data_IF_616956121147
#
_entry.id   IF_616956121147
#
_cell.length_a   1.000
_cell.length_b   1.000
_cell.length_c   1.000
_cell.angle_alpha   90.00
_cell.angle_beta   90.00
_cell.angle_gamma   90.00
#
_symmetry.space_group_name_H-M   'P 1'
#
loop_
_entity.id
_entity.type
_entity.pdbx_description
1 polymer ?
#
# COMPACT_ATOMS: atom_id res chain seq x y z
N UNK A 1 -26.47 51.18 -17.46
CA UNK A 1 -25.32 50.28 -16.53
C UNK A 1 -24.46 49.39 -17.27
N UNK A 2 -22.89 49.90 -17.86
CA UNK A 2 -22.19 49.10 -18.50
C UNK A 2 -21.81 48.28 -17.38
N UNK A 3 -21.52 46.83 -17.73
CA UNK A 3 -21.40 46.10 -17.06
C UNK A 3 -19.90 45.85 -17.30
N UNK A 4 -18.74 45.95 -16.68
CA UNK A 4 -17.54 45.46 -16.46
C UNK A 4 -17.05 44.48 -16.42
N UNK A 5 -17.51 44.03 -17.94
CA UNK A 5 -16.86 42.38 -18.33
C UNK A 5 -15.15 42.32 -18.33
N UNK A 6 -14.36 42.22 -17.31
CA UNK A 6 -12.91 42.23 -17.52
C UNK A 6 -12.51 41.03 -18.48
N UNK A 7 -11.76 41.76 -19.64
CA UNK A 7 -10.73 40.63 -20.23
C UNK A 7 -10.67 39.25 -19.58
N UNK A 8 -10.93 38.24 -19.77
CA UNK A 8 -10.01 37.31 -18.63
C UNK A 8 -9.35 36.78 -19.86
N UNK A 9 -7.56 36.20 -19.79
CA UNK A 9 -7.62 35.99 -20.78
C UNK A 9 -7.27 34.24 -21.02
N UNK A 10 -8.25 34.22 -22.11
CA UNK A 10 -8.54 32.69 -22.47
C UNK A 10 -7.52 32.07 -22.98
N UNK A 11 -6.53 32.76 -23.85
CA UNK A 11 -5.50 31.99 -24.49
C UNK A 11 -3.79 31.82 -23.27
N UNK A 12 -3.91 31.93 -22.33
CA UNK A 12 -2.78 31.77 -21.44
C UNK A 12 -3.00 30.47 -20.80
N UNK A 13 -4.18 29.73 -20.41
CA UNK A 13 -4.15 28.36 -20.53
C UNK A 13 -3.84 27.48 -21.01
N UNK A 14 -2.96 27.49 -22.20
CA UNK A 14 -2.75 26.47 -22.66
C UNK A 14 -1.48 26.12 -22.13
N UNK A 15 -0.63 27.19 -22.11
CA UNK A 15 1.10 27.06 -21.27
C UNK A 15 1.17 26.72 -20.15
N UNK A 16 -0.06 27.34 -19.27
CA UNK A 16 -0.52 26.52 -17.89
C UNK A 16 -0.66 24.67 -17.73
N UNK A 17 -1.10 24.72 -18.81
CA UNK A 17 -1.83 23.06 -18.35
C UNK A 17 -0.37 22.23 -18.88
N UNK A 18 0.25 22.85 -20.08
CA UNK A 18 1.83 22.32 -20.22
C UNK A 18 2.76 22.04 -19.22
N UNK A 19 3.55 23.32 -18.63
CA UNK A 19 3.95 23.36 -17.11
C UNK A 19 3.56 22.74 -16.23
N UNK A 20 2.04 22.58 -15.96
CA UNK A 20 1.43 21.74 -14.71
C UNK A 20 1.97 20.67 -14.93
N UNK A 21 1.74 20.14 -15.96
CA UNK A 21 2.25 18.59 -16.67
C UNK A 21 4.09 18.06 -16.47
N UNK A 22 4.17 18.96 -17.03
CA UNK A 22 5.61 18.56 -17.10
C UNK A 22 6.54 18.67 -15.77
N UNK A 23 5.82 19.69 -14.89
CA UNK A 23 6.03 19.44 -13.59
C UNK A 23 5.94 18.46 -12.73
N UNK A 24 4.92 18.22 -13.16
CA UNK A 24 4.25 16.73 -12.70
C UNK A 24 5.32 15.93 -13.20
N UNK A 25 5.73 15.64 -13.73
CA UNK A 25 6.71 14.62 -14.40
C UNK A 25 7.81 14.70 -13.69
N UNK A 26 8.36 16.00 -13.93
CA UNK A 26 10.06 16.08 -12.80
C UNK A 26 9.75 15.74 -11.66
N UNK A 27 8.98 16.25 -10.28
CA UNK A 27 8.55 15.35 -9.12
C UNK A 27 8.49 13.84 -9.36
N UNK A 28 7.82 13.56 -10.17
CA UNK A 28 7.52 12.26 -10.53
C UNK A 28 9.33 11.44 -10.24
N UNK A 29 9.80 11.81 -11.13
CA UNK A 29 11.06 11.66 -11.74
C UNK A 29 11.32 11.85 -10.66
N UNK A 30 12.18 12.78 -10.04
CA UNK A 30 12.60 13.14 -8.68
C UNK A 30 12.59 12.26 -7.46
N UNK A 31 11.30 11.62 -8.01
CA UNK A 31 10.51 10.80 -6.30
C UNK A 31 10.95 9.17 -6.58
N UNK A 32 11.25 8.96 -8.08
CA UNK A 32 12.00 8.08 -8.05
C UNK A 32 13.59 7.37 -7.77
N UNK A 33 14.37 8.35 -7.77
CA UNK A 33 15.66 8.25 -7.47
C UNK A 33 15.27 8.62 -6.23
N UNK A 34 14.65 9.28 -5.25
CA UNK A 34 14.47 9.84 -4.01
C UNK A 34 14.22 8.46 -3.04
N UNK A 35 13.48 7.92 -3.24
CA UNK A 35 12.88 6.65 -2.71
C UNK A 35 13.62 6.03 -2.56
N UNK A 36 15.01 5.10 -2.78
CA UNK A 36 16.10 4.72 -2.75
C UNK A 36 16.78 5.06 -1.69
N UNK A 37 16.54 6.33 -1.45
CA UNK A 37 17.89 7.31 -0.78
C UNK A 37 17.45 7.23 0.78
N UNK A 38 16.12 7.24 0.65
CA UNK A 38 15.45 7.03 2.51
C UNK A 38 15.92 5.54 3.04
N UNK A 39 16.70 4.79 2.50
CA UNK A 39 16.65 3.55 3.05
C UNK A 39 18.42 3.85 3.46
N UNK A 40 19.28 4.74 2.97
CA UNK A 40 20.25 4.67 3.60
C UNK A 40 20.85 5.85 3.96
N UNK A 41 19.79 7.11 3.91
CA UNK A 41 20.15 8.13 4.81
C UNK A 41 18.99 9.04 6.07
N UNK A 42 19.83 9.24 7.16
CA UNK A 42 18.78 9.79 8.56
C UNK A 42 19.00 11.03 8.70
N UNK A 43 19.99 11.75 7.51
CA UNK A 43 19.72 13.22 7.78
C UNK A 43 18.15 13.66 7.81
N UNK A 44 17.97 14.84 8.82
CA UNK A 44 16.75 15.36 8.48
C UNK A 44 15.80 16.26 7.67
N UNK A 45 17.31 16.61 6.40
CA UNK A 45 17.45 17.80 5.47
C UNK A 45 16.95 16.89 4.02
N UNK A 46 17.76 15.35 4.09
CA UNK A 46 17.37 14.63 3.23
C UNK A 46 15.66 14.10 3.44
N UNK A 47 15.21 13.62 4.62
CA UNK A 47 13.77 13.19 5.28
C UNK A 47 12.92 14.57 4.52
N UNK A 48 12.66 16.14 5.01
CA UNK A 48 12.44 16.96 4.92
C UNK A 48 11.96 17.02 3.27
N UNK A 49 13.34 16.66 2.24
CA UNK A 49 13.21 17.46 0.84
C UNK A 49 12.39 15.92 -0.17
N UNK A 50 12.24 14.18 0.80
CA UNK A 50 11.54 13.68 0.74
C UNK A 50 10.47 13.91 0.90
N UNK A 51 9.96 14.41 2.03
CA UNK A 51 8.77 14.55 2.26
C UNK A 51 7.96 15.89 1.50
N UNK A 52 8.42 16.85 1.45
CA UNK A 52 8.29 17.74 0.43
C UNK A 52 7.99 17.36 -0.97
N UNK A 53 8.85 16.66 -1.85
CA UNK A 53 9.00 16.08 -3.26
C UNK A 53 7.67 15.19 -2.98
N UNK A 54 7.23 14.42 -2.06
CA UNK A 54 6.22 13.27 -2.04
C UNK A 54 5.00 14.32 -1.89
N UNK A 55 4.94 15.24 -1.26
CA UNK A 55 3.59 15.53 -1.17
C UNK A 55 3.41 16.95 -2.30
N UNK A 56 4.27 17.65 -3.05
CA UNK A 56 4.44 18.18 -3.93
C UNK A 56 3.83 17.10 -5.33
N UNK A 57 5.06 16.06 -5.45
CA UNK A 57 4.11 15.11 -6.43
C UNK A 57 2.64 14.88 -6.70
N UNK A 58 2.15 14.63 -5.66
CA UNK A 58 0.78 14.66 -6.14
C UNK A 58 -0.68 15.70 -6.19
N UNK A 59 0.45 16.72 -5.56
CA UNK A 59 -0.88 18.12 -5.11
C UNK A 59 -0.73 18.89 -7.07
N UNK A 60 0.51 18.29 -7.42
CA UNK A 60 0.59 19.16 -8.50
C UNK A 60 0.05 18.27 -9.67
N UNK A 61 -0.23 17.07 -9.79
CA UNK A 61 -0.88 16.01 -10.64
C UNK A 61 -2.02 16.72 -10.41
N UNK A 62 -2.80 16.94 -9.33
CA UNK A 62 -4.26 17.10 -9.46
C UNK A 62 -4.66 18.41 -9.83
N UNK A 63 -3.84 19.39 -9.66
CA UNK A 63 -3.75 20.60 -9.84
C UNK A 63 -3.74 20.56 -11.66
N UNK A 64 -2.56 20.06 -12.58
CA UNK A 64 -2.75 19.44 -13.75
C UNK A 64 -3.84 19.35 -14.60
N UNK A 65 -4.70 17.86 -13.90
CA UNK A 65 -6.22 17.36 -14.07
C UNK A 65 -7.13 18.49 -13.58
N UNK A 66 -6.94 19.23 -12.57
CA UNK A 66 -7.79 20.37 -12.41
C UNK A 66 -7.86 21.24 -13.51
N UNK A 67 -6.89 21.53 -14.28
CA UNK A 67 -6.50 22.62 -14.93
C UNK A 67 -7.31 22.04 -16.56
N UNK A 68 -6.63 20.81 -16.52
CA UNK A 68 -7.48 20.46 -17.76
C UNK A 68 -8.91 19.92 -17.88
N UNK A 69 -9.39 19.73 -16.61
CA UNK A 69 -10.70 19.54 -16.58
C UNK A 69 -11.18 21.12 -17.02
N UNK A 70 -11.18 22.18 -16.16
CA UNK A 70 -11.66 23.42 -16.47
C UNK A 70 -11.94 24.02 -17.84
N UNK A 71 -10.60 23.52 -18.72
CA UNK A 71 -10.64 23.89 -19.84
C UNK A 71 -11.23 22.85 -20.76
N UNK A 72 -11.85 21.99 -20.78
CA UNK A 72 -12.63 21.35 -21.32
C UNK A 72 -14.08 21.73 -20.75
N UNK A 73 -14.29 21.77 -19.42
CA UNK A 73 -16.04 22.19 -19.43
C UNK A 73 -16.43 23.58 -20.17
N UNK A 74 -15.12 24.30 -20.48
CA UNK A 74 -15.54 25.97 -21.48
C UNK A 74 -15.79 25.34 -22.53
N UNK A 75 -15.24 24.28 -23.33
CA UNK A 75 -15.64 23.63 -24.82
C UNK A 75 -17.18 23.49 -24.68
N UNK A 76 -17.59 22.37 -23.60
CA UNK A 76 -19.33 22.42 -23.69
C UNK A 76 -20.47 23.27 -23.63
N UNK A 77 -20.14 24.90 -23.48
CA UNK A 77 -20.89 25.67 -23.07
C UNK A 77 -21.35 26.24 -24.08
N UNK A 78 -20.68 26.24 -25.56
CA UNK A 78 -21.26 26.61 -26.68
C UNK A 78 -22.49 25.58 -27.49
N UNK A 79 -23.70 25.41 -26.77
CA UNK A 79 -24.38 25.04 -27.45
C UNK A 79 -24.39 24.96 -29.02
N UNK A 80 -24.45 23.65 -29.82
CA UNK A 80 -25.36 23.81 -31.24
C UNK A 80 -24.47 24.41 -32.19
N UNK A 81 -23.47 24.24 -32.50
CA UNK A 81 -22.94 24.22 -34.04
C UNK A 81 -21.87 22.80 -34.29
N UNK A 82 -22.48 21.93 -35.23
CA UNK A 82 -21.61 21.45 -35.29
C UNK A 82 -20.09 21.32 -36.46
N UNK A 83 -19.30 21.41 -34.58
CA UNK A 83 -18.32 21.55 -34.74
C UNK A 83 -17.56 19.76 -35.12
N UNK A 84 -17.82 19.31 -36.10
CA UNK A 84 -17.02 18.68 -37.60
C UNK A 84 -15.64 18.78 -37.02
N UNK A 85 -14.64 17.83 -36.59
CA UNK A 85 -13.18 17.90 -36.65
C UNK A 85 -12.43 18.38 -38.01
N UNK A 86 -12.78 20.12 -38.25
CA UNK A 86 -12.61 20.66 -39.89
C UNK A 86 -11.10 21.02 -39.48
N UNK A 87 -10.54 20.76 -40.51
CA UNK A 87 -9.00 21.30 -40.36
C UNK A 87 -7.72 21.85 -39.51
N UNK A 88 -7.08 20.69 -39.88
CA UNK A 88 -5.35 20.51 -39.92
C UNK A 88 -5.00 21.86 -40.42
N UNK A 89 -5.28 23.28 -39.94
CA UNK A 89 -4.78 24.40 -40.37
C UNK A 89 -4.71 25.48 -38.84
N UNK A 90 -5.48 24.97 -37.95
CA UNK A 90 -4.44 25.99 -36.74
C UNK A 90 -3.77 25.64 -35.81
N UNK A 91 -2.78 25.76 -35.45
CA UNK A 91 -1.58 25.28 -34.46
C UNK A 91 -1.97 24.80 -32.80
N UNK A 92 -3.38 24.72 -33.22
CA UNK A 92 -4.18 24.89 -31.72
C UNK A 92 -4.53 23.52 -31.41
N UNK A 93 -3.69 22.40 -31.91
CA UNK A 93 -4.18 20.68 -31.57
C UNK A 93 -4.07 20.58 -30.37
N UNK A 94 -4.80 21.02 -29.59
CA UNK A 94 -4.75 20.82 -27.59
C UNK A 94 -6.02 20.05 -27.42
N UNK A 95 -6.95 19.91 -27.83
CA UNK A 95 -8.11 18.91 -26.76
C UNK A 95 -7.59 17.48 -27.09
N UNK A 96 -6.78 17.13 -28.47
CA UNK A 96 -6.24 15.69 -28.76
C UNK A 96 -5.47 15.36 -27.89
N UNK A 97 -3.87 15.93 -27.61
CA UNK A 97 -3.20 15.21 -26.56
C UNK A 97 -3.36 15.55 -24.76
N UNK A 98 -4.34 16.82 -24.93
CA UNK A 98 -4.93 16.74 -23.45
C UNK A 98 -5.70 15.53 -22.94
N UNK A 99 -6.58 15.19 -23.99
CA UNK A 99 -7.06 13.67 -23.74
C UNK A 99 -6.04 12.63 -23.57
N UNK A 100 -4.72 12.61 -23.90
CA UNK A 100 -4.02 11.73 -23.69
C UNK A 100 -3.20 11.82 -22.16
N UNK A 101 -2.83 13.43 -22.08
CA UNK A 101 -2.70 13.55 -20.39
C UNK A 101 -2.92 13.31 -19.08
N UNK A 102 -4.54 12.95 -19.62
CA UNK A 102 -5.37 13.15 -18.31
C UNK A 102 -5.25 11.42 -17.70
N UNK A 103 -5.72 10.34 -18.78
CA UNK A 103 -4.68 9.47 -18.21
C UNK A 103 -3.40 8.77 -17.76
N UNK A 104 -2.65 9.86 -18.06
CA UNK A 104 -1.19 9.75 -17.77
C UNK A 104 -0.86 10.30 -16.60
N UNK A 105 -1.75 11.54 -16.23
CA UNK A 105 -1.25 11.95 -14.95
C UNK A 105 -2.13 11.53 -13.74
N UNK A 106 -3.65 10.18 -14.06
CA UNK A 106 -3.75 9.51 -13.57
C UNK A 106 -2.79 7.93 -12.93
N UNK A 107 -2.37 7.72 -14.09
CA UNK A 107 -1.00 6.98 -14.01
C UNK A 107 0.34 7.48 -13.18
N UNK A 108 0.38 8.83 -13.11
CA UNK A 108 1.70 8.94 -12.58
C UNK A 108 0.79 9.42 -10.83
N UNK A 109 -0.28 9.65 -10.45
CA UNK A 109 -0.71 9.45 -9.07
C UNK A 109 -0.28 7.97 -8.21
N UNK A 110 -0.76 7.08 -9.24
CA UNK A 110 -0.36 5.69 -9.25
C UNK A 110 0.91 5.31 -8.38
N UNK A 111 1.76 6.75 -8.51
CA UNK A 111 3.06 6.52 -8.06
C UNK A 111 3.90 5.63 -8.24
N UNK A 112 5.43 5.70 -7.89
CA UNK A 112 6.76 4.79 -8.54
C UNK A 112 6.23 3.49 -7.26
N UNK A 113 6.35 2.37 -7.56
CA UNK A 113 6.70 1.27 -6.65
C UNK A 113 7.51 0.74 -4.98
N UNK A 114 8.68 1.86 -5.16
CA UNK A 114 9.55 2.22 -4.24
C UNK A 114 8.86 2.70 -3.23
N UNK A 115 7.88 3.79 -3.31
CA UNK A 115 7.75 4.53 -1.79
C UNK A 115 5.68 4.39 -2.46
N UNK A 116 5.44 3.92 -1.10
CA UNK A 116 3.70 4.25 -1.26
C UNK A 116 3.57 4.97 -0.29
N UNK A 117 3.88 5.53 0.81
CA UNK A 117 3.72 6.15 2.30
C UNK A 117 5.04 6.59 2.50
N UNK A 118 4.97 7.45 3.27
CA UNK A 118 5.99 8.57 4.11
C UNK A 118 6.25 7.90 5.14
N UNK A 119 4.51 7.74 6.22
CA UNK A 119 4.73 7.35 7.37
C UNK A 119 4.01 5.96 7.98
N UNK A 120 3.80 5.88 8.94
CA UNK A 120 2.93 4.72 8.95
C UNK A 120 1.29 5.37 8.96
N UNK A 121 1.35 6.48 9.45
CA UNK A 121 -0.22 7.06 9.60
C UNK A 121 -0.42 7.40 7.82
N UNK A 122 -0.03 7.86 7.42
CA UNK A 122 -0.67 7.72 6.00
C UNK A 122 -0.99 6.92 5.53
N UNK A 123 -0.61 5.37 5.83
CA UNK A 123 -1.68 4.06 5.60
C UNK A 123 -2.67 4.29 6.15
N UNK A 124 -2.92 4.27 7.48
CA UNK A 124 -3.80 4.61 7.88
C UNK A 124 -5.12 5.38 7.15
N UNK A 125 -4.31 6.62 6.19
CA UNK A 125 -5.06 7.41 5.60
C UNK A 125 -5.63 6.57 3.96
N UNK A 126 -5.68 5.79 3.94
CA UNK A 126 -5.84 4.88 2.85
C UNK A 126 -7.23 5.34 2.03
N UNK A 127 -8.43 5.46 3.15
CA UNK A 127 -9.56 5.55 2.60
C UNK A 127 -9.90 6.79 1.81
N UNK A 128 -8.80 8.28 2.27
CA UNK A 128 -9.23 9.09 1.72
C UNK A 128 -8.04 8.85 0.36
N UNK A 129 -7.39 8.38 0.35
CA UNK A 129 -6.53 8.19 -0.69
C UNK A 129 -7.46 7.67 -1.55
N UNK A 130 -8.50 6.52 -1.22
CA UNK A 130 -9.20 5.98 -2.17
C UNK A 130 -10.20 7.03 -2.82
N UNK A 131 -11.15 7.65 -2.04
CA UNK A 131 -12.13 8.90 -2.21
C UNK A 131 -11.08 9.67 -3.52
N UNK A 132 -9.84 10.02 -2.96
CA UNK A 132 -9.20 11.11 -3.89
C UNK A 132 -9.39 9.94 -5.36
N UNK A 133 -8.80 9.08 -5.33
CA UNK A 133 -8.74 8.00 -6.76
C UNK A 133 -10.10 8.15 -7.39
N UNK A 134 -11.18 7.95 -6.72
CA UNK A 134 -12.60 7.70 -7.26
C UNK A 134 -12.80 9.05 -8.05
N UNK A 135 -12.25 10.51 -7.29
CA UNK A 135 -12.93 11.91 -8.11
C UNK A 135 -12.18 12.06 -9.03
N UNK A 136 -10.96 11.36 -9.18
CA UNK A 136 -9.54 11.93 -10.01
C UNK A 136 -9.81 10.75 -11.44
N UNK A 137 -10.41 9.58 -11.08
CA UNK A 137 -11.55 8.50 -12.37
C UNK A 137 -12.27 8.97 -12.72
N UNK A 138 -13.40 9.96 -12.38
CA UNK A 138 -14.18 10.28 -12.51
C UNK A 138 -14.33 11.08 -13.26
N UNK A 139 -12.86 12.48 -12.91
CA UNK A 139 -12.69 13.36 -13.79
C UNK A 139 -12.37 13.31 -15.08
N UNK A 140 -11.22 11.74 -15.23
CA UNK A 140 -10.33 11.64 -16.05
C UNK A 140 -11.75 10.64 -17.01
N UNK A 141 -12.41 9.82 -16.60
CA UNK A 141 -13.48 8.83 -17.08
C UNK A 141 -14.43 10.12 -18.10
N UNK A 142 -14.61 11.05 -17.56
CA UNK A 142 -15.39 12.35 -18.50
C UNK A 142 -14.33 13.05 -19.76
N UNK A 143 -13.15 13.31 -19.15
CA UNK A 143 -12.51 13.76 -20.75
C UNK A 143 -12.43 12.72 -21.49
N UNK A 144 -11.54 11.48 -21.09
CA UNK A 144 -12.26 10.18 -22.08
C UNK A 144 -13.34 10.04 -22.98
N UNK A 145 -14.37 10.03 -22.23
CA UNK A 145 -15.69 9.81 -22.89
C UNK A 145 -16.03 10.94 -23.65
N UNK A 146 -15.53 12.50 -23.97
CA UNK A 146 -15.38 13.10 -24.34
C UNK A 146 -14.56 13.18 -25.49
N UNK A 147 -13.48 12.70 -25.50
CA UNK A 147 -12.28 12.31 -26.44
C UNK A 147 -12.50 11.16 -27.61
N UNK A 148 -13.66 10.48 -27.18
CA UNK A 148 -13.84 9.25 -27.86
C UNK A 148 -13.88 9.13 -29.24
N UNK A 149 -14.96 9.93 -29.95
CA UNK A 149 -14.86 10.28 -31.45
C UNK A 149 -14.13 10.56 -32.27
N UNK A 150 -13.38 11.46 -31.70
CA UNK A 150 -12.81 12.46 -32.35
C UNK A 150 -11.03 11.89 -32.25
N UNK A 151 -10.65 11.29 -32.08
CA UNK A 151 -8.98 11.14 -31.56
C UNK A 151 -8.26 9.99 -32.12
N UNK A 152 -7.24 10.19 -32.79
CA UNK A 152 -6.28 9.31 -33.48
C UNK A 152 -5.69 8.58 -32.54
N UNK A 153 -5.50 9.03 -31.18
CA UNK A 153 -4.12 8.16 -30.74
C UNK A 153 -5.24 7.17 -29.28
N UNK A 154 -6.82 7.21 -29.64
CA UNK A 154 -7.50 6.31 -29.13
C UNK A 154 -6.82 5.01 -28.23
N UNK A 155 -6.52 4.21 -29.06
CA UNK A 155 -5.74 2.98 -28.64
C UNK A 155 -4.70 3.25 -27.56
N UNK A 156 -3.88 4.04 -27.87
CA UNK A 156 -2.62 4.75 -26.92
C UNK A 156 -3.36 5.16 -25.71
N UNK A 157 -4.33 6.01 -25.59
CA UNK A 157 -5.25 6.48 -24.45
C UNK A 157 -5.81 5.70 -23.71
N UNK A 158 -6.18 4.84 -23.98
CA UNK A 158 -6.91 3.11 -23.93
C UNK A 158 -5.86 2.38 -23.28
N UNK A 159 -5.13 2.27 -23.51
CA UNK A 159 -4.13 1.46 -22.76
C UNK A 159 -3.36 2.35 -21.46
N UNK A 160 -3.32 3.47 -21.69
CA UNK A 160 -2.86 4.65 -20.40
C UNK A 160 -3.83 4.58 -19.76
N UNK A 161 -4.98 4.50 -19.97
CA UNK A 161 -6.38 4.81 -18.85
C UNK A 161 -6.04 3.44 -17.61
N UNK A 162 -5.88 2.04 -18.43
CA UNK A 162 -6.26 0.99 -18.15
C UNK A 162 -4.99 1.22 -17.09
N UNK A 163 -3.83 0.84 -17.51
CA UNK A 163 -2.23 1.24 -16.81
C UNK A 163 -2.32 2.12 -15.38
N UNK A 164 -3.20 3.02 -15.48
CA UNK A 164 -3.67 4.16 -15.12
C UNK A 164 -4.44 3.98 -13.74
N UNK A 165 -5.34 3.34 -14.05
CA UNK A 165 -6.34 2.35 -12.80
C UNK A 165 -5.58 1.31 -12.14
N UNK A 166 -4.64 0.62 -13.00
CA UNK A 166 -3.86 -0.41 -12.11
C UNK A 166 -3.64 -0.19 -11.29
N UNK A 167 -2.23 1.15 -12.00
CA UNK A 167 -1.30 1.30 -11.03
C UNK A 167 -1.62 2.47 -9.76
N UNK A 168 -2.86 2.98 -9.88
CA UNK A 168 -3.68 3.27 -8.66
C UNK A 168 -4.08 2.46 -7.46
N UNK A 169 -4.53 1.69 -8.21
CA UNK A 169 -5.52 0.71 -7.63
C UNK A 169 -4.42 -0.23 -6.82
N UNK A 170 -3.15 -0.30 -7.44
CA UNK A 170 -1.73 -1.13 -6.60
C UNK A 170 -1.35 -0.22 -5.16
N UNK A 171 -1.05 1.38 -5.46
CA UNK A 171 -0.95 2.14 -4.11
C UNK A 171 -2.29 2.01 -3.14
N UNK A 172 -3.28 1.85 -3.86
CA UNK A 172 -4.55 1.77 -2.64
C UNK A 172 -4.59 0.79 -2.07
N UNK A 173 -4.18 -0.41 -2.54
CA UNK A 173 -4.03 -1.88 -1.73
C UNK A 173 -2.92 -1.56 -1.02
N UNK A 174 -1.90 -1.32 -1.62
CA UNK A 174 -0.71 -1.01 -0.49
C UNK A 174 -0.65 -0.54 0.54
N UNK A 175 -1.02 0.97 0.30
CA UNK A 175 -1.68 1.47 1.30
C UNK A 175 -2.76 0.40 2.59
N UNK A 176 -3.40 0.00 2.18
CA UNK A 176 -4.62 -0.44 2.66
C UNK A 176 -4.03 -1.77 3.27
N UNK A 177 -2.96 -2.51 2.50
CA UNK A 177 -2.40 -3.72 3.07
C UNK A 177 -1.48 -3.79 4.67
N UNK A 178 -0.60 -1.93 3.93
CA UNK A 178 0.41 -1.09 5.24
C UNK A 178 -0.46 -0.69 6.41
N UNK A 179 -1.85 -0.95 6.50
CA UNK A 179 -2.50 -0.22 7.05
C UNK A 179 -2.78 -1.49 8.72
N UNK A 180 -2.82 -1.23 9.84
CA UNK A 180 -3.27 -1.92 11.18
C UNK A 180 -4.99 -2.72 10.70
N UNK A 181 -5.29 -2.44 10.42
CA UNK A 181 -6.61 -3.34 9.41
C UNK A 181 -6.10 -4.26 8.82
N UNK A 182 -4.99 -3.55 7.39
CA UNK A 182 -4.95 -4.84 6.71
C UNK A 182 -4.23 -5.65 7.17
N UNK A 183 -3.35 -5.62 8.44
CA UNK A 183 -2.43 -6.29 9.31
C UNK A 183 -2.90 -7.35 9.79
N UNK A 184 -3.81 -6.81 10.44
CA UNK A 184 -4.95 -7.66 11.58
C UNK A 184 -5.87 -9.12 10.91
N UNK A 185 -6.28 -8.68 9.34
CA UNK A 185 -6.60 -9.28 8.38
C UNK A 185 -5.83 -10.31 7.92
N UNK A 186 -4.51 -9.98 7.62
CA UNK A 186 -3.64 -11.23 6.96
C UNK A 186 -2.98 -11.93 7.91
N UNK A 187 -3.01 -11.43 9.44
CA UNK A 187 -1.92 -11.76 10.47
C UNK A 187 -3.24 -13.02 11.05
N UNK A 188 -4.10 -12.39 11.43
CA UNK A 188 -5.27 -13.34 12.24
C UNK A 188 -6.15 -14.19 11.33
N UNK A 189 -6.16 -14.12 10.10
CA UNK A 189 -6.89 -15.59 9.26
C UNK A 189 -8.21 -15.13 9.93
N UNK A 190 -9.39 -16.23 9.51
CA UNK A 190 -10.56 -16.06 9.35
C UNK A 190 -10.75 -15.95 11.02
N UNK A 191 -12.07 -15.38 12.22
CA UNK A 191 -11.86 -15.58 12.90
C UNK A 191 -12.22 -16.83 13.25
N UNK A 192 -11.20 -17.63 14.23
CA UNK A 192 -12.04 -19.11 14.69
C UNK A 192 -12.88 -18.72 15.97
N UNK A 193 -14.02 -19.32 15.53
CA UNK A 193 -14.81 -18.89 16.66
C UNK A 193 -14.74 -20.00 18.19
N UNK A 194 -14.10 -20.35 17.78
CA UNK A 194 -13.20 -21.45 19.24
C UNK A 194 -14.37 -22.55 19.17
N UNK A 195 -14.10 -23.56 20.04
CA UNK A 195 -14.94 -24.51 20.39
C UNK A 195 -16.33 -24.28 20.77
N UNK A 196 -17.18 -24.59 20.09
CA UNK A 196 -18.73 -24.90 19.77
C UNK A 196 -18.72 -25.08 21.37
N UNK A 197 -18.78 -23.88 22.14
CA UNK A 197 -18.97 -23.87 23.45
C UNK A 197 -20.85 -24.62 23.61
N UNK A 198 -21.72 -24.55 22.97
CA UNK A 198 -22.96 -24.82 23.34
C UNK A 198 -23.63 -26.20 22.87
N UNK A 199 -22.49 -26.46 21.50
CA UNK A 199 -22.37 -27.94 21.52
C UNK A 199 -21.98 -29.00 23.36
N UNK A 200 -20.42 -28.77 23.86
CA UNK A 200 -19.86 -28.92 24.71
C UNK A 200 -21.12 -29.13 25.73
N UNK A 201 -21.50 -27.75 26.11
CA UNK A 201 -22.33 -27.66 26.72
C UNK A 201 -23.61 -28.91 27.18
N UNK A 202 -23.83 -29.20 25.83
CA UNK A 202 -24.98 -29.48 25.64
C UNK A 202 -25.19 -31.39 25.97
N UNK A 203 -23.32 -31.70 25.74
CA UNK A 203 -22.70 -32.81 25.83
C UNK A 203 -22.51 -33.37 27.53
N UNK A 204 -21.73 -32.38 27.75
CA UNK A 204 -22.09 -32.07 29.33
C UNK A 204 -23.26 -32.04 30.19
N UNK A 205 -24.23 -31.62 29.74
CA UNK A 205 -25.34 -31.54 30.34
C UNK A 205 -26.13 -33.20 30.17
N UNK A 206 -26.12 -33.71 28.96
CA UNK A 206 -26.50 -35.26 28.61
C UNK A 206 -25.65 -35.90 29.42
N UNK A 207 -24.68 -36.46 29.88
CA UNK A 207 -23.80 -36.98 30.31
C UNK A 207 -23.81 -36.77 31.86
N UNK A 208 -24.09 -35.61 32.51
CA UNK A 208 -24.40 -35.86 33.62
C UNK A 208 -26.04 -36.43 34.00
N UNK A 209 -27.01 -35.87 33.24
CA UNK A 209 -28.45 -36.38 33.27
C UNK A 209 -28.11 -37.96 33.79
N UNK A 210 -27.44 -38.81 32.43
CA UNK A 210 -27.24 -40.39 32.36
C UNK A 210 -26.54 -40.66 33.92
N UNK A 211 -26.34 -39.85 34.66
CA UNK A 211 -25.65 -40.34 36.02
C UNK A 211 -24.17 -40.46 35.93
N UNK A 212 -23.88 -40.18 34.62
CA UNK A 212 -22.42 -40.40 34.65
C UNK A 212 -21.61 -39.45 35.35
N UNK A 213 -20.31 -39.76 36.29
CA UNK A 213 -19.13 -38.72 36.50
C UNK A 213 -18.62 -37.86 35.28
N UNK A 214 -18.61 -36.40 35.20
CA UNK A 214 -18.56 -35.51 34.28
C UNK A 214 -17.53 -34.53 35.21
N UNK A 215 -16.31 -34.42 34.69
CA UNK A 215 -15.24 -33.17 35.00
C UNK A 215 -15.19 -32.41 33.52
N UNK A 216 -14.62 -31.03 33.92
CA UNK A 216 -14.24 -30.70 32.60
C UNK A 216 -13.01 -30.27 33.37
N UNK A 217 -12.05 -31.21 32.50
CA UNK A 217 -10.57 -30.77 32.40
C UNK A 217 -10.57 -29.66 31.62
N UNK A 218 -9.77 -28.91 32.12
CA UNK A 218 -9.15 -27.44 31.52
C UNK A 218 -7.83 -28.08 31.03
N UNK A 219 -7.76 -28.61 29.83
CA UNK A 219 -6.41 -29.07 29.30
C UNK A 219 -5.42 -27.71 29.30
N UNK A 220 -4.27 -28.16 30.26
CA UNK A 220 -3.33 -26.92 30.62
C UNK A 220 -3.64 -25.99 31.97
N UNK A 221 -4.43 -26.24 32.95
CA UNK A 221 -4.31 -26.12 34.27
C UNK A 221 -3.76 -26.40 35.38
N UNK A 222 -3.79 -28.12 34.89
CA UNK A 222 -2.35 -28.67 35.77
C UNK A 222 -0.77 -28.25 35.41
N UNK A 223 0.03 -28.24 36.66
CA UNK A 223 1.11 -28.15 36.98
C UNK A 223 1.55 -28.52 36.08
N UNK A 224 1.83 -30.15 35.58
CA UNK A 224 2.59 -30.89 35.29
C UNK A 224 2.11 -30.95 33.49
N UNK A 225 1.64 -30.33 33.50
CA UNK A 225 0.67 -30.62 31.65
C UNK A 225 1.53 -29.18 31.06
N UNK A 226 1.50 -27.87 32.09
CA UNK A 226 1.65 -26.66 31.93
C UNK A 226 3.28 -26.86 31.25
N UNK A 227 4.02 -27.92 32.26
CA UNK A 227 5.73 -27.73 32.45
C UNK A 227 6.08 -28.64 31.23
N UNK A 228 5.22 -29.83 30.89
CA UNK A 228 5.35 -30.69 29.27
C UNK A 228 5.20 -29.86 28.39
N UNK A 229 4.29 -28.87 28.34
CA UNK A 229 4.23 -28.52 27.06
C UNK A 229 5.11 -27.36 27.18
N UNK A 230 5.56 -26.70 27.85
CA UNK A 230 7.02 -25.64 28.05
C UNK A 230 7.85 -26.45 27.48
N UNK A 231 8.44 -27.75 28.08
CA UNK A 231 9.11 -28.39 27.75
C UNK A 231 9.48 -28.89 26.38
N UNK A 232 8.10 -29.29 25.79
CA UNK A 232 7.51 -29.51 24.32
C UNK A 232 8.38 -28.34 23.27
N UNK A 233 7.66 -27.05 23.44
CA UNK A 233 7.69 -25.81 23.43
C UNK A 233 9.36 -25.82 23.12
N UNK A 234 10.07 -25.60 24.01
CA UNK A 234 11.44 -25.06 24.57
C UNK A 234 12.46 -26.31 23.79
N UNK A 235 12.19 -27.77 23.85
CA UNK A 235 12.62 -28.21 22.61
C UNK A 235 12.37 -28.60 21.10
N UNK A 236 11.43 -27.55 20.89
CA UNK A 236 11.14 -27.46 19.67
C UNK A 236 11.39 -25.94 19.06
N UNK A 237 11.78 -25.10 20.11
CA UNK A 237 12.61 -23.69 19.90
C UNK A 237 14.06 -24.38 19.81
N UNK A 238 14.59 -24.79 20.26
CA UNK A 238 15.97 -25.43 20.37
C UNK A 238 16.08 -26.25 18.40
N UNK A 239 15.38 -27.22 18.69
CA UNK A 239 14.97 -27.64 16.93
C UNK A 239 15.44 -26.37 16.05
N UNK A 240 14.83 -25.23 16.07
CA UNK A 240 14.50 -25.02 15.55
C UNK A 240 15.68 -23.58 15.22
N UNK A 241 16.47 -23.35 16.31
CA UNK A 241 17.43 -22.90 16.21
C UNK A 241 18.49 -23.41 15.55
N UNK A 242 18.75 -25.00 16.20
CA UNK A 242 19.83 -25.70 15.89
C UNK A 242 19.96 -26.04 14.04
N UNK A 243 18.84 -25.69 13.53
CA UNK A 243 18.77 -26.42 11.95
C UNK A 243 19.40 -25.13 11.40
N UNK A 244 20.88 -25.85 11.26
CA UNK A 244 21.85 -25.20 10.40
C UNK A 244 21.41 -25.22 8.87
N UNK A 245 20.95 -25.55 7.89
CA UNK A 245 20.36 -25.59 7.08
C UNK A 245 19.91 -24.74 6.10
N UNK A 246 18.87 -23.63 7.11
CA UNK A 246 18.16 -22.48 6.65
C UNK A 246 18.85 -21.95 6.16
N UNK A 247 18.59 -21.22 4.59
CA UNK A 247 19.48 -19.77 4.87
C UNK A 247 18.90 -18.50 5.33
N UNK A 248 19.65 -17.50 5.46
CA UNK A 248 19.54 -16.34 5.77
C UNK A 248 18.43 -15.95 5.78
N UNK A 249 17.88 -15.56 4.59
CA UNK A 249 16.54 -15.17 3.96
C UNK A 249 15.58 -15.85 4.68
N UNK A 250 15.58 -17.10 4.77
CA UNK A 250 14.22 -17.94 5.18
C UNK A 250 14.35 -17.53 6.86
N UNK A 251 15.46 -17.59 7.81
CA UNK A 251 15.72 -17.19 8.85
C UNK A 251 15.06 -15.83 9.22
N UNK A 252 15.53 -14.47 8.19
CA UNK A 252 14.56 -13.43 8.23
C UNK A 252 13.78 -13.52 8.03
N UNK A 253 12.93 -14.40 7.45
CA UNK A 253 11.44 -14.06 7.03
C UNK A 253 10.88 -15.03 8.20
N UNK A 254 10.83 -15.91 8.74
CA UNK A 254 10.58 -16.31 10.10
C UNK A 254 10.25 -15.68 10.58
N UNK A 255 11.79 -14.98 11.29
CA UNK A 255 11.65 -13.89 12.22
C UNK A 255 10.51 -12.37 11.96
N UNK A 256 10.87 -12.45 10.60
CA UNK A 256 9.53 -11.43 10.08
C UNK A 256 7.97 -11.82 10.71
N UNK A 257 7.75 -12.57 10.15
CA UNK A 257 6.42 -12.78 10.18
C UNK A 257 5.86 -13.10 12.03
N UNK A 258 7.23 -13.89 12.67
CA UNK A 258 6.72 -13.87 14.50
C UNK A 258 6.53 -11.93 14.50
N UNK A 259 7.61 -10.70 14.55
CA UNK A 259 8.08 -9.71 15.35
C UNK A 259 7.20 -8.82 14.18
N UNK A 260 6.46 -9.14 12.91
CA UNK A 260 5.29 -8.28 12.23
C UNK A 260 4.00 -7.99 13.10
N UNK A 261 3.81 -8.79 14.45
CA UNK A 261 2.71 -8.60 15.33
C UNK A 261 3.12 -7.49 15.78
N UNK A 262 4.27 -7.44 16.44
CA UNK A 262 4.00 -6.25 17.90
C UNK A 262 4.35 -5.08 16.62
N UNK A 263 4.08 -4.82 15.81
CA UNK A 263 4.06 -3.90 14.89
C UNK A 263 2.78 -3.17 14.51
N UNK A 264 1.99 -4.25 15.19
CA UNK A 264 0.13 -4.03 14.89
C UNK A 264 -0.09 -4.19 16.27
N UNK A 265 0.27 -3.51 17.78
CA UNK A 265 0.44 -4.04 18.75
C UNK A 265 -0.53 -5.44 19.65
N UNK A 266 0.07 -6.49 18.57
CA UNK A 266 -0.10 -7.93 19.41
C UNK A 266 0.94 -8.41 19.70
N UNK A 267 0.63 -9.24 20.84
CA UNK A 267 1.54 -9.85 21.75
C UNK A 267 2.03 -11.22 21.25
N UNK A 268 3.51 -11.26 21.39
CA UNK A 268 4.00 -12.76 20.69
C UNK A 268 3.05 -13.77 21.84
N UNK A 269 3.48 -14.92 20.82
CA UNK A 269 2.80 -15.99 21.56
C UNK A 269 4.01 -16.88 22.83
N UNK A 270 3.56 -17.91 23.27
CA UNK A 270 4.87 -18.08 24.44
C UNK A 270 5.98 -18.62 23.41
N UNK A 271 5.27 -19.29 22.72
CA UNK A 271 6.15 -20.66 21.59
C UNK A 271 7.08 -19.50 20.77
N UNK A 272 6.82 -18.50 20.23
CA UNK A 272 7.08 -17.21 19.65
C UNK A 272 8.31 -16.94 20.16
N UNK A 273 7.88 -16.60 21.49
CA UNK A 273 8.75 -15.80 22.37
C UNK A 273 9.72 -16.37 22.49
N UNK A 274 9.68 -17.68 23.09
CA UNK A 274 10.96 -18.76 23.22
C UNK A 274 11.94 -19.13 22.29
N UNK A 275 10.84 -19.43 20.72
CA UNK A 275 12.03 -19.24 19.55
C UNK A 275 12.51 -18.09 19.40
N UNK A 276 12.09 -16.94 19.51
CA UNK A 276 13.07 -15.71 20.03
C UNK A 276 14.22 -15.69 20.65
N UNK A 277 13.77 -15.79 21.97
CA UNK A 277 14.91 -15.95 23.02
C UNK A 277 15.78 -16.52 22.72
N UNK A 278 15.64 -18.19 22.43
CA UNK A 278 16.47 -19.20 22.18
C UNK A 278 17.77 -18.62 21.63
N UNK A 279 17.29 -18.18 20.20
CA UNK A 279 17.98 -17.53 18.89
C UNK A 279 18.87 -16.07 19.57
N UNK A 280 18.39 -15.25 20.01
CA UNK A 280 18.99 -14.12 19.84
C UNK A 280 19.72 -14.18 21.34
N UNK A 281 19.57 -14.92 22.70
CA UNK A 281 20.25 -15.23 23.83
C UNK A 281 20.97 -16.13 24.48
N UNK A 282 20.77 -17.52 24.00
CA UNK A 282 20.88 -18.68 24.29
C UNK A 282 22.53 -18.91 23.59
N UNK A 283 23.19 -18.97 23.97
CA UNK A 283 24.77 -18.60 23.45
C UNK A 283 25.65 -20.40 23.25
N UNK A 284 24.84 -20.79 23.39
CA UNK A 284 25.63 -22.80 23.94
C UNK A 284 25.85 -23.60 22.59
N UNK A 285 25.51 -22.53 21.09
CA UNK A 285 26.21 -23.15 19.74
C UNK A 285 27.07 -22.02 19.95
N UNK A 286 29.30 -23.17 19.69
CA UNK A 286 30.15 -22.10 19.01
C UNK A 286 30.04 -21.64 17.64
N UNK A 287 28.98 -21.94 17.18
CA UNK A 287 28.19 -21.35 15.76
C UNK A 287 27.94 -19.86 15.51
N UNK A 288 27.18 -19.39 16.49
CA UNK A 288 26.20 -18.14 16.23
C UNK A 288 27.08 -16.83 16.81
N UNK A 289 27.42 -16.35 15.74
CA UNK A 289 27.98 -14.71 15.60
C UNK A 289 27.30 -13.79 16.00
N UNK A 290 27.50 -12.80 16.70
CA UNK A 290 26.54 -11.58 16.68
C UNK A 290 26.50 -11.33 15.23
N UNK A 291 27.35 -11.10 14.53
CA UNK A 291 27.20 -10.45 13.34
C UNK A 291 26.14 -11.17 12.36
N UNK A 292 26.06 -12.25 12.20
CA UNK A 292 24.85 -13.18 11.75
C UNK A 292 23.46 -13.04 12.46
N UNK A 293 23.28 -12.85 13.66
CA UNK A 293 21.95 -11.82 14.23
C UNK A 293 21.57 -10.72 13.46
N UNK A 294 22.63 -9.73 13.33
CA UNK A 294 22.61 -8.65 12.75
C UNK A 294 22.40 -8.63 11.40
N UNK A 295 22.90 -9.33 11.02
CA UNK A 295 22.39 -9.39 9.36
C UNK A 295 21.20 -10.35 9.21
N UNK A 296 20.62 -11.14 10.02
CA UNK A 296 19.26 -11.71 9.80
C UNK A 296 18.19 -10.46 10.20
N UNK A 297 17.97 -9.62 11.60
CA UNK A 297 17.37 -8.60 12.28
C UNK A 297 17.68 -7.36 10.72
N UNK A 298 18.82 -7.06 10.14
CA UNK A 298 18.79 -6.35 9.12
C UNK A 298 17.86 -6.65 7.95
N UNK A 299 17.43 -8.13 7.32
CA UNK A 299 17.02 -8.72 5.98
C UNK A 299 15.55 -8.63 6.78
N UNK A 300 15.02 -9.05 7.99
CA UNK A 300 14.19 -8.67 8.88
C UNK A 300 13.28 -7.64 8.54
N UNK A 301 14.13 -6.33 8.89
CA UNK A 301 13.65 -4.71 9.04
C UNK A 301 13.15 -4.47 7.49
N UNK A 302 14.03 -4.69 6.56
CA UNK A 302 13.84 -4.77 4.99
C UNK A 302 13.05 -5.31 4.72
N UNK A 303 12.37 -6.67 4.98
CA UNK A 303 10.66 -6.74 4.90
C UNK A 303 10.10 -6.53 5.28
N UNK A 304 10.01 -5.53 6.77
CA UNK A 304 9.01 -4.43 7.26
C UNK A 304 9.08 -3.79 6.56
N UNK A 305 10.02 -3.49 5.65
CA UNK A 305 10.12 -2.14 5.12
C UNK A 305 9.12 -1.70 4.00
N UNK A 306 9.69 -3.12 3.65
CA UNK A 306 8.86 -3.30 2.08
C UNK A 306 7.53 -3.66 2.21
N UNK A 307 6.80 -4.20 3.25
CA UNK A 307 6.16 -4.63 3.92
C UNK A 307 5.06 -3.00 3.92
N UNK A 308 5.30 -2.52 4.62
CA UNK A 308 5.12 -1.02 5.40
C UNK A 308 4.97 0.14 3.68
N UNK A 309 5.95 0.35 3.70
CA UNK A 309 6.48 1.78 2.84
C UNK A 309 6.47 1.21 1.36
N UNK A 310 6.17 0.21 0.74
CA UNK A 310 6.48 -0.36 -0.98
C UNK A 310 5.17 -0.97 -1.51
N UNK A 311 5.12 -0.98 -2.95
CA UNK A 311 3.91 -2.15 -3.23
C UNK A 311 4.39 -3.31 -3.25
N UNK A 312 5.87 -3.94 -2.56
CA UNK A 312 5.48 -5.24 -2.16
C UNK A 312 4.71 -6.21 -1.77
N UNK A 313 4.04 -5.73 -0.75
CA UNK A 313 2.47 -6.79 -0.77
C UNK A 313 1.80 -6.40 -1.44
N UNK A 314 1.65 -5.85 -2.94
CA UNK A 314 0.91 -6.62 -3.90
C UNK A 314 1.50 -7.80 -5.00
N UNK A 315 2.64 -7.69 -4.65
CA UNK A 315 3.61 -8.37 -5.29
C UNK A 315 4.21 -10.13 -4.99
N UNK A 316 3.78 -9.91 -3.48
CA UNK A 316 3.72 -10.80 -2.77
C UNK A 316 3.39 -12.11 -2.29
N UNK A 317 1.38 -11.57 -2.44
CA UNK A 317 0.73 -12.20 -1.57
C UNK A 317 0.48 -13.78 -2.84
N UNK A 318 1.26 -14.27 -2.35
CA UNK A 318 0.62 -15.88 -3.18
C UNK A 318 -0.93 -16.69 -2.62
#
# INVERSE_FOLDING_TARGET
MGGFAPPIPQDDSNWEIRVAVLLSLFFQTVHIFVGPIRRRSSSPVISFLIWSCYLLADWVADLALGLLLNNMGNIGGKSSSSSTIASVTNPDSSPIIFAFWTPFLLLHLGGPDTITAYSIEDNEMWLRHLIGFLFELLSASVIFFCSFKDNPMMPATILMFVVGIIKYGERTYSLYSGSISGFHESILGPPDPGQNYAKFMTEFDSREQAGLDVEIVISGADSEAKRALVDLEEAKAARVVGNTTMSLEQQAFNFFLIFQRLFVDLILNYEENSISHAYFLEREEVSYSPTKAFLVMGVELNFIYDMVYTKAPVTYRK
#
